data_IF_837160985625
#
_entry.id   IF_837160985625
#
_cell.length_a   1.000
_cell.length_b   1.000
_cell.length_c   1.000
_cell.angle_alpha   90.00
_cell.angle_beta   90.00
_cell.angle_gamma   90.00
#
_symmetry.space_group_name_H-M   'P 1'
#
loop_
_entity.id
_entity.type
_entity.pdbx_description
1 polymer ?
#
# COMPACT_ATOMS: atom_id res chain seq x y z
N UNK A 1 -4.52 23.58 17.39
CA UNK A 1 -5.15 22.22 17.67
C UNK A 1 -4.21 21.45 17.95
N UNK A 2 -4.03 20.89 19.11
CA UNK A 2 -3.46 19.99 19.65
C UNK A 2 -2.88 18.83 18.84
N UNK A 3 -1.68 18.54 18.54
CA UNK A 3 -1.02 16.97 18.20
C UNK A 3 -2.22 15.75 18.58
N UNK A 4 -3.00 14.82 17.61
CA UNK A 4 -3.34 13.77 17.98
C UNK A 4 -2.53 12.68 19.16
N UNK A 5 -2.65 11.96 19.72
CA UNK A 5 -1.92 11.03 20.64
C UNK A 5 -1.00 9.93 19.56
N UNK A 6 0.00 9.23 19.58
CA UNK A 6 0.04 8.01 19.07
C UNK A 6 -0.15 6.86 19.79
N UNK A 7 -1.09 6.91 21.00
CA UNK A 7 -1.54 5.56 21.94
C UNK A 7 -2.52 4.88 20.97
N UNK A 8 -2.81 4.48 20.00
CA UNK A 8 -3.38 4.13 18.87
C UNK A 8 -2.53 2.94 18.24
N UNK A 9 -3.77 1.48 18.09
CA UNK A 9 -3.09 0.41 17.77
C UNK A 9 -2.67 0.69 16.36
N UNK A 10 -1.24 0.30 16.07
CA UNK A 10 -0.43 0.94 14.91
C UNK A 10 -0.66 -0.33 13.83
N UNK A 11 -1.36 -1.44 13.93
CA UNK A 11 -1.26 -2.54 12.65
C UNK A 11 -2.99 -2.19 12.64
N UNK A 12 -3.91 -1.55 12.77
CA UNK A 12 -5.01 -1.42 12.61
C UNK A 12 -4.93 0.26 11.24
N UNK A 13 -4.73 -0.32 10.81
CA UNK A 13 -4.54 0.45 9.10
C UNK A 13 -5.49 2.08 9.01
N UNK A 14 -6.95 1.69 9.74
CA UNK A 14 -7.96 3.49 9.57
C UNK A 14 -7.50 3.84 10.61
N UNK A 15 -6.76 3.27 12.05
CA UNK A 15 -6.38 4.29 12.94
C UNK A 15 -5.39 5.10 12.31
N UNK A 16 -4.19 4.51 11.88
CA UNK A 16 -2.63 4.92 11.67
C UNK A 16 -2.99 5.84 10.20
N UNK A 17 -4.13 5.47 9.48
CA UNK A 17 -4.11 6.80 8.52
C UNK A 17 -4.68 7.50 9.03
N UNK A 18 -6.10 7.63 10.18
CA UNK A 18 -6.88 8.71 10.50
C UNK A 18 -5.59 9.78 11.27
N UNK A 19 -4.70 8.91 12.07
CA UNK A 19 -3.34 9.48 13.16
C UNK A 19 -2.26 10.32 12.56
N UNK A 20 -1.94 9.65 11.01
CA UNK A 20 -1.67 10.41 10.20
C UNK A 20 -1.92 12.05 9.36
N UNK A 21 -3.31 11.96 9.12
CA UNK A 21 -4.41 13.12 8.54
C UNK A 21 -3.87 13.83 9.85
N UNK A 22 -4.75 13.64 10.70
CA UNK A 22 -4.80 14.48 11.96
C UNK A 22 -3.38 14.61 12.32
N UNK A 23 -2.59 14.67 12.55
CA UNK A 23 -1.51 15.04 12.57
C UNK A 23 -0.72 15.89 11.91
N UNK A 24 -0.60 15.58 10.41
CA UNK A 24 -0.22 16.87 10.03
C UNK A 24 -1.12 18.23 10.10
N UNK A 25 -2.90 17.47 9.82
CA UNK A 25 -3.27 18.44 9.58
C UNK A 25 -3.24 19.74 11.14
N UNK A 26 -2.71 18.63 12.49
CA UNK A 26 -2.54 19.96 13.69
C UNK A 26 -1.80 20.91 13.39
N UNK A 27 -0.56 20.57 12.30
CA UNK A 27 0.61 21.30 11.89
C UNK A 27 0.54 22.25 11.00
N UNK A 28 -0.63 22.13 10.26
CA UNK A 28 -1.54 22.73 8.60
C UNK A 28 0.08 22.64 7.69
N UNK A 29 0.38 21.29 7.85
CA UNK A 29 0.83 21.15 6.79
C UNK A 29 0.52 19.40 5.76
N UNK A 30 -1.43 19.68 6.23
CA UNK A 30 -1.77 18.39 5.44
C UNK A 30 -1.92 18.55 3.76
N UNK A 31 -1.80 17.96 2.97
CA UNK A 31 -2.00 18.04 1.35
C UNK A 31 -2.37 16.76 1.05
N UNK A 32 -3.88 16.80 0.31
CA UNK A 32 -4.40 15.09 0.35
C UNK A 32 -3.96 14.81 -0.84
N UNK A 33 -3.89 15.53 -1.98
CA UNK A 33 -3.43 15.28 -3.34
C UNK A 33 -2.20 14.75 -3.62
N UNK A 34 -0.50 15.20 -2.53
CA UNK A 34 0.36 15.08 -2.68
C UNK A 34 0.56 13.70 -1.76
N UNK A 35 0.16 13.54 -0.30
CA UNK A 35 -0.21 12.33 0.44
C UNK A 35 -0.70 10.61 -1.06
N UNK A 36 -1.88 11.09 -1.63
CA UNK A 36 -2.16 10.15 -2.06
C UNK A 36 -1.39 9.98 -3.64
N UNK A 37 -0.77 10.61 -3.67
CA UNK A 37 -0.12 10.74 -5.02
C UNK A 37 1.46 9.74 -4.46
N UNK A 38 2.03 10.16 -3.47
CA UNK A 38 3.39 9.17 -2.62
C UNK A 38 2.94 8.05 -2.14
N UNK A 39 1.95 7.73 -1.52
CA UNK A 39 1.40 6.59 -1.10
C UNK A 39 1.29 5.61 -2.26
N UNK A 40 0.64 5.87 -3.30
CA UNK A 40 0.53 5.26 -4.73
C UNK A 40 1.55 4.75 -5.01
N UNK A 41 2.56 5.65 -5.62
CA UNK A 41 4.33 5.59 -5.80
C UNK A 41 4.45 4.71 -5.29
N UNK A 42 4.83 4.32 -3.97
CA UNK A 42 5.35 3.59 -2.61
C UNK A 42 4.73 2.23 -2.93
N UNK A 43 3.43 2.38 -2.82
CA UNK A 43 2.65 1.13 -3.33
C UNK A 43 3.59 0.04 -4.61
N UNK A 44 3.59 0.97 -5.61
CA UNK A 44 3.91 0.45 -6.99
C UNK A 44 5.23 -0.05 -6.52
N UNK A 45 6.43 0.46 -5.91
CA UNK A 45 7.82 0.05 -5.61
C UNK A 45 7.62 -0.94 -4.90
N UNK A 46 6.81 -1.32 -3.67
CA UNK A 46 6.43 -2.26 -3.12
C UNK A 46 6.41 -3.49 -3.70
N UNK A 47 5.66 -3.24 -4.54
CA UNK A 47 5.14 -4.65 -5.72
C UNK A 47 6.02 -5.15 -5.82
N UNK A 48 7.35 -4.27 -7.03
CA UNK A 48 7.81 -4.32 -7.68
C UNK A 48 9.50 -4.88 -6.90
N UNK A 49 9.18 -4.40 -5.47
CA UNK A 49 10.32 -5.25 -5.29
C UNK A 49 9.78 -6.58 -4.11
N UNK A 50 8.61 -6.85 -4.11
CA UNK A 50 7.91 -7.81 -3.90
C UNK A 50 8.49 -8.69 -5.22
N UNK A 51 8.66 -8.55 -6.17
CA UNK A 51 8.30 -9.55 -7.19
C UNK A 51 9.78 -9.67 -7.77
N UNK A 52 10.83 -8.71 -7.54
CA UNK A 52 12.27 -9.05 -7.59
C UNK A 52 13.11 -9.78 -6.82
N UNK A 53 12.39 -9.76 -6.05
CA UNK A 53 12.73 -11.13 -4.74
C UNK A 53 12.34 -12.41 -4.54
N UNK A 54 11.36 -12.89 -6.11
CA UNK A 54 10.96 -14.21 -5.75
C UNK A 54 9.82 -14.22 -4.87
N UNK A 55 9.37 -12.89 -3.93
CA UNK A 55 7.55 -13.52 -3.50
C UNK A 55 7.04 -13.44 -4.14
N UNK A 56 6.00 -14.15 -4.09
CA UNK A 56 4.78 -14.33 -4.73
C UNK A 56 3.36 -13.20 -4.56
N UNK A 57 3.62 -13.27 -2.72
CA UNK A 57 3.33 -12.79 -2.21
C UNK A 57 3.51 -11.82 -0.52
N UNK A 58 2.70 -11.34 -0.18
CA UNK A 58 3.08 -10.31 1.69
C UNK A 58 1.81 -9.86 1.96
N UNK A 59 1.84 -10.30 3.43
CA UNK A 59 0.90 -10.06 4.26
C UNK A 59 -0.13 -8.79 4.17
N UNK A 60 -1.14 -8.61 4.33
CA UNK A 60 -1.79 -7.04 3.70
C UNK A 60 -1.47 -6.39 4.61
N UNK A 61 -1.34 -6.67 6.20
CA UNK A 61 -1.49 -5.97 7.16
C UNK A 61 0.57 -5.03 7.33
N UNK A 62 1.40 -6.17 6.85
CA UNK A 62 2.82 -5.51 6.72
C UNK A 62 2.85 -4.83 5.63
N UNK A 63 2.11 -5.38 4.56
CA UNK A 63 2.38 -4.05 3.17
C UNK A 63 1.71 -2.95 3.51
N UNK A 64 0.60 -2.81 4.45
CA UNK A 64 0.08 -1.34 4.46
C UNK A 64 0.52 -0.53 5.00
N UNK A 65 1.39 -1.52 6.70
CA UNK A 65 2.37 -0.60 7.57
C UNK A 65 3.12 -0.23 6.60
N UNK A 66 4.19 -0.82 6.30
CA UNK A 66 5.08 -0.02 4.99
C UNK A 66 4.98 0.73 4.06
N UNK A 67 3.54 0.76 3.54
CA UNK A 67 3.44 1.96 2.31
C UNK A 67 3.16 3.13 2.98
N UNK A 68 2.89 2.90 4.30
CA UNK A 68 1.95 4.11 5.20
C UNK A 68 3.40 4.73 6.13
N UNK A 69 4.56 4.26 6.04
CA UNK A 69 5.50 4.31 7.10
C UNK A 69 6.62 4.98 5.90
N UNK A 70 6.73 4.67 4.44
CA UNK A 70 7.29 4.80 3.61
C UNK A 70 7.17 6.05 3.23
N UNK A 71 5.85 6.53 2.94
CA UNK A 71 4.98 7.62 2.39
C UNK A 71 5.16 8.88 3.62
N UNK A 72 4.69 8.35 4.73
CA UNK A 72 5.24 8.99 5.63
C UNK A 72 6.73 10.14 5.83
N UNK A 73 7.80 9.20 5.47
CA UNK A 73 9.26 9.58 5.64
C UNK A 73 9.50 10.59 3.85
N UNK A 74 9.02 10.07 2.83
CA UNK A 74 8.80 11.09 2.00
C UNK A 74 8.06 12.23 1.85
N UNK A 75 6.43 12.02 2.56
CA UNK A 75 5.98 13.15 2.75
C UNK A 75 6.43 14.23 3.89
N UNK A 76 7.54 13.86 4.95
CA UNK A 76 8.17 14.57 5.82
C UNK A 76 9.31 15.50 5.27
N UNK A 77 9.94 14.63 3.89
CA UNK A 77 11.10 15.31 3.39
C UNK A 77 10.91 15.85 2.01
N UNK A 78 9.67 15.79 1.41
CA UNK A 78 9.23 16.67 0.32
C UNK A 78 8.44 18.06 1.21
N UNK A 79 8.02 18.38 2.47
CA UNK A 79 7.57 19.26 3.37
C UNK A 79 9.17 20.07 4.07
N UNK A 80 10.44 19.45 3.45
CA UNK A 80 11.64 20.16 4.20
C UNK A 80 12.01 19.72 5.58
N UNK A 81 11.16 18.69 6.11
CA UNK A 81 11.01 18.50 7.89
C UNK A 81 11.84 17.48 7.93
N UNK A 82 12.87 16.84 7.19
CA UNK A 82 13.67 15.95 7.06
C UNK A 82 14.69 16.46 8.69
N UNK A 83 14.72 15.26 9.84
CA UNK A 83 15.37 15.22 11.00
C UNK A 83 14.63 16.28 11.54
N UNK A 84 13.74 16.52 11.77
CA UNK A 84 12.74 17.04 12.78
C UNK A 84 12.00 16.52 13.80
N UNK A 85 12.23 16.15 14.86
CA UNK A 85 12.09 14.96 15.82
C UNK A 85 10.15 15.02 16.45
N UNK A 86 9.43 16.29 15.91
CA UNK A 86 8.30 16.53 16.08
C UNK A 86 7.55 15.76 14.64
N UNK A 87 8.43 15.18 13.56
CA UNK A 87 8.29 14.69 12.26
C UNK A 87 8.64 12.98 12.05
N UNK A 88 9.31 12.55 13.41
CA UNK A 88 9.46 11.17 13.05
C UNK A 88 8.33 10.21 13.37
N UNK A 89 8.44 8.83 12.98
CA UNK A 89 7.61 8.14 12.80
C UNK A 89 7.33 7.96 14.32
N UNK A 90 5.59 7.91 14.75
CA UNK A 90 5.10 7.86 16.06
C UNK A 90 5.59 6.42 16.59
N UNK A 91 5.23 5.70 15.60
CA UNK A 91 5.37 4.08 16.63
C UNK A 91 6.66 3.32 16.35
N UNK A 92 6.85 2.69 17.11
CA UNK A 92 8.45 1.89 17.50
C UNK A 92 8.25 1.12 16.70
N UNK A 93 9.68 0.02 16.14
CA UNK A 93 9.74 -0.64 15.35
C UNK A 93 9.26 -1.87 15.32
N UNK A 94 9.07 -2.29 16.87
CA UNK A 94 8.27 -3.25 17.53
C UNK A 94 7.01 -3.46 17.56
N UNK A 95 6.58 -2.07 17.02
CA UNK A 95 4.85 -2.06 16.47
C UNK A 95 4.50 -2.58 15.42
N UNK A 96 5.80 -2.62 14.11
CA UNK A 96 5.41 -3.06 12.97
C UNK A 96 5.12 -4.35 13.26
N UNK A 97 3.65 -5.02 12.04
CA UNK A 97 3.33 -6.12 11.54
C UNK A 97 4.30 -6.89 11.65
N UNK A 98 4.31 -8.62 11.91
CA UNK A 98 5.25 -9.66 11.24
C UNK A 98 5.08 -9.63 9.62
N UNK A 99 5.70 -9.82 8.75
CA UNK A 99 6.04 -10.53 7.83
C UNK A 99 5.32 -11.50 7.74
N UNK A 100 4.21 -12.24 7.50
CA UNK A 100 3.79 -13.42 7.35
C UNK A 100 3.79 -13.24 6.09
N UNK A 101 4.30 -14.46 5.47
CA UNK A 101 3.85 -15.02 4.11
C UNK A 101 2.70 -15.59 4.16
N UNK A 102 1.69 -15.33 3.16
CA UNK A 102 0.28 -15.66 3.25
C UNK A 102 0.70 -17.29 3.14
N UNK A 103 -0.18 -18.38 3.47
CA UNK A 103 0.20 -19.56 3.45
C UNK A 103 -0.12 -19.40 1.74
N UNK A 104 0.93 -20.44 1.77
CA UNK A 104 1.52 -21.06 0.02
C UNK A 104 0.10 -21.35 -0.28
N UNK A 105 -0.90 -20.53 -1.28
CA UNK A 105 -1.55 -20.75 -1.73
C UNK A 105 -1.60 -22.49 -2.05
N UNK A 106 -2.47 -23.37 -1.14
CA UNK A 106 -2.11 -24.68 -1.37
C UNK A 106 -2.63 -25.31 -2.65
N UNK A 107 -1.16 -26.14 -2.56
CA UNK A 107 -1.90 -27.14 -4.17
C UNK A 107 -2.84 -27.95 -4.01
N UNK A 108 -3.73 -27.36 -4.41
CA UNK A 108 -5.22 -28.32 -4.72
C UNK A 108 -4.67 -29.69 -5.93
N UNK A 109 -4.00 -30.82 -4.94
CA UNK A 109 -4.07 -32.17 -5.46
C UNK A 109 -5.48 -32.60 -4.97
N UNK A 110 -6.09 -31.81 -6.52
CA UNK A 110 -7.21 -32.92 -6.87
C UNK A 110 -6.94 -34.30 -7.40
N UNK A 111 -6.56 -35.02 -6.42
CA UNK A 111 -6.59 -36.70 -5.96
C UNK A 111 -7.91 -37.07 -7.13
N UNK A 112 -7.74 -36.99 -8.11
CA UNK A 112 -8.22 -38.10 -9.21
C UNK A 112 -8.35 -39.29 -8.81
N UNK A 113 -8.83 -39.72 -7.64
CA UNK A 113 -9.54 -41.39 -7.85
C UNK A 113 -9.96 -42.00 -9.25
N UNK A 114 -9.86 -42.70 -9.43
CA UNK A 114 -9.86 -43.66 -10.98
C UNK A 114 -11.15 -44.60 -10.41
N UNK A 115 -12.39 -44.34 -11.52
CA UNK A 115 -12.68 -44.82 -11.78
C UNK A 115 -13.68 -46.42 -11.09
N UNK A 116 -14.98 -46.20 -10.97
CA UNK A 116 -15.77 -46.87 -11.82
C UNK A 116 -17.27 -46.72 -12.07
N UNK A 117 -18.40 -46.65 -12.69
CA UNK A 117 -18.99 -46.24 -13.10
C UNK A 117 -20.68 -46.94 -12.37
N UNK A 118 -22.02 -46.17 -12.93
CA UNK A 118 -23.73 -46.75 -13.18
C UNK A 118 -24.28 -45.70 -12.39
N UNK A 119 -25.61 -45.53 -12.80
CA UNK A 119 -25.99 -44.51 -13.78
C UNK A 119 -26.91 -43.78 -13.12
N UNK A 120 -27.06 -42.70 -13.53
CA UNK A 120 -28.09 -41.21 -13.57
C UNK A 120 -29.15 -41.99 -14.21
N UNK A 121 -30.04 -41.22 -14.07
CA UNK A 121 -30.75 -39.71 -13.71
C UNK A 121 -31.90 -39.80 -12.76
N UNK A 122 -32.72 -38.44 -12.55
CA UNK A 122 -32.92 -36.75 -12.74
C UNK A 122 -33.45 -36.07 -11.50
N UNK A 123 -34.30 -34.66 -11.56
CA UNK A 123 -33.01 -33.71 -11.82
C UNK A 123 -33.63 -33.14 -10.69
N UNK A 124 -32.32 -31.99 -10.18
CA UNK A 124 -32.32 -30.52 -10.18
C UNK A 124 -33.58 -29.74 -9.61
N UNK A 125 -33.07 -28.96 -8.40
CA UNK A 125 -33.01 -27.63 -8.85
C UNK A 125 -32.30 -27.26 -7.34
N UNK A 126 -30.95 -26.86 -7.32
CA UNK A 126 -30.17 -25.50 -7.32
C UNK A 126 -30.07 -25.11 -5.95
N UNK A 127 -28.95 -25.12 -5.61
CA UNK A 127 -27.59 -24.84 -5.36
C UNK A 127 -27.34 -22.68 -5.23
N UNK A 128 -26.74 -22.41 -4.42
CA UNK A 128 -25.86 -22.40 -3.45
C UNK A 128 -25.97 -21.66 -3.36
N UNK A 129 -23.97 -20.93 -3.26
CA UNK A 129 -23.31 -21.37 -1.71
C UNK A 129 -22.48 -20.01 -1.35
N UNK A 130 -22.09 -20.32 -0.36
CA UNK A 130 -21.41 -19.39 0.83
C UNK A 130 -19.63 -18.98 -0.25
N UNK A 131 -19.64 -17.88 -0.35
CA UNK A 131 -18.49 -17.26 -0.96
C UNK A 131 -17.52 -16.57 -0.08
N UNK A 132 -16.17 -17.43 0.25
CA UNK A 132 -14.98 -17.00 0.55
C UNK A 132 -14.62 -16.54 -0.80
N UNK A 133 -13.75 -15.61 -0.68
CA UNK A 133 -12.67 -15.09 -1.30
C UNK A 133 -11.78 -13.58 -1.09
N UNK A 134 -10.53 -13.53 -0.78
CA UNK A 134 -9.06 -13.43 -1.74
C UNK A 134 -9.21 -11.66 -1.96
N UNK A 135 -8.80 -11.11 -1.03
CA UNK A 135 -7.56 -9.99 -1.15
C UNK A 135 -5.87 -10.08 -1.51
N UNK A 136 -5.68 -11.15 -2.70
CA UNK A 136 -4.51 -10.85 -2.93
C UNK A 136 -4.31 -9.76 -3.91
N UNK A 137 -3.39 -9.22 -2.96
CA UNK A 137 -3.18 -7.99 -4.05
C UNK A 137 -1.35 -8.19 -4.86
N UNK A 138 -1.55 -7.95 -5.92
CA UNK A 138 -0.20 -7.50 -7.05
C UNK A 138 -0.46 -8.87 -7.90
N UNK A 139 -1.24 -8.21 -8.87
CA UNK A 139 -0.94 -9.28 -10.57
C UNK A 139 -1.06 -8.40 -11.96
N UNK A 140 0.08 -7.95 -12.20
CA UNK A 140 0.66 -7.25 -12.95
C UNK A 140 -0.16 -7.14 -14.55
N UNK A 141 -1.54 -6.12 -14.68
CA UNK A 141 -2.35 -5.69 -15.94
C UNK A 141 -1.47 -4.79 -16.53
N UNK A 142 -0.74 -5.95 -18.13
CA UNK A 142 -0.50 -5.46 -19.25
C UNK A 142 -0.96 -4.63 -20.02
N UNK A 143 -0.31 -3.77 -20.69
CA UNK A 143 0.19 -2.36 -21.58
C UNK A 143 -1.27 -2.28 -22.78
N UNK A 144 -1.61 -1.58 -23.02
CA UNK A 144 -2.73 -1.46 -24.29
C UNK A 144 -2.70 0.24 -24.50
N UNK A 145 -1.97 0.30 -25.53
CA UNK A 145 -1.44 1.77 -26.38
C UNK A 145 -2.84 2.22 -26.97
N UNK A 146 -2.45 3.13 -27.79
CA UNK A 146 -3.68 3.96 -28.66
C UNK A 146 -4.61 4.95 -28.40
N UNK A 147 -5.23 6.01 -28.90
CA UNK A 147 -4.83 6.92 -30.03
C UNK A 147 -5.21 8.29 -29.85
N UNK A 148 -4.54 9.29 -30.32
CA UNK A 148 -5.42 10.46 -30.37
C UNK A 148 -6.99 10.83 -30.84
N UNK A 149 -7.67 11.96 -30.52
CA UNK A 149 -8.54 12.97 -31.35
C UNK A 149 -8.85 14.14 -30.74
N UNK A 150 -8.32 14.84 -31.55
CA UNK A 150 -8.84 16.46 -31.01
C UNK A 150 -10.00 16.93 -31.65
N UNK A 151 -10.95 17.72 -31.18
CA UNK A 151 -12.21 18.26 -31.49
C UNK A 151 -12.09 19.41 -30.35
N UNK A 152 -12.21 20.85 -30.78
CA UNK A 152 -12.73 22.00 -30.35
C UNK A 152 -14.00 22.25 -29.94
N UNK A 153 -14.56 22.69 -29.35
CA UNK A 153 -15.67 24.14 -29.07
C UNK A 153 -15.59 24.90 -27.78
N UNK A 154 -15.43 26.41 -28.05
CA UNK A 154 -15.51 27.34 -27.44
C UNK A 154 -17.01 27.20 -26.53
N UNK A 155 -16.78 27.85 -25.44
CA UNK A 155 -17.70 28.20 -23.94
C UNK A 155 -17.70 29.43 -23.44
N UNK A 156 -17.44 30.59 -23.53
CA UNK A 156 -17.47 31.76 -22.90
C UNK A 156 -18.30 31.59 -21.87
N UNK A 157 -17.86 31.39 -20.69
CA UNK A 157 -18.61 31.65 -19.23
C UNK A 157 -17.75 31.98 -18.30
N UNK A 158 -17.46 34.08 -17.82
CA UNK A 158 -16.87 34.46 -17.00
C UNK A 158 -17.59 34.16 -15.74
N UNK A 159 -16.85 33.52 -14.33
CA UNK A 159 -17.11 33.81 -13.51
C UNK A 159 -15.93 34.90 -12.83
N UNK A 160 -16.58 35.68 -12.01
CA UNK A 160 -15.38 36.36 -11.49
C UNK A 160 -14.03 36.34 -10.33
N UNK A 161 -13.39 36.56 -11.03
CA UNK A 161 -11.52 36.06 -10.31
C UNK A 161 -11.29 36.65 -8.86
N UNK A 162 -11.89 36.19 -7.96
CA UNK A 162 -10.89 36.77 -6.77
C UNK A 162 -9.48 36.20 -6.71
N UNK A 163 -8.46 36.47 -7.20
CA UNK A 163 -7.33 35.47 -7.87
C UNK A 163 -6.56 35.62 -6.14
N UNK A 164 -7.00 35.17 -5.64
CA UNK A 164 -5.84 34.02 -4.60
C UNK A 164 -4.75 33.36 -5.27
N UNK A 165 -3.40 34.20 -5.71
CA UNK A 165 -2.18 32.59 -6.52
C UNK A 165 -2.67 31.25 -5.86
N UNK A 166 -2.89 30.81 -6.76
CA UNK A 166 -2.95 29.32 -5.91
C UNK A 166 -1.61 29.46 -6.37
N UNK A 167 -0.34 28.90 -5.13
CA UNK A 167 0.70 28.65 -5.36
C UNK A 167 1.04 27.32 -6.48
N UNK A 168 2.18 27.05 -7.23
CA UNK A 168 2.39 25.86 -8.04
C UNK A 168 2.68 24.99 -7.17
N UNK A 169 1.80 23.85 -6.97
CA UNK A 169 2.52 22.51 -6.74
C UNK A 169 3.66 22.36 -7.04
N UNK A 170 4.75 22.02 -6.53
CA UNK A 170 5.97 22.41 -6.73
C UNK A 170 5.96 20.26 -7.55
N UNK A 171 6.95 20.40 -8.82
CA UNK A 171 6.97 19.26 -9.19
C UNK A 171 7.77 18.33 -8.34
N UNK A 172 6.82 16.69 -7.52
CA UNK A 172 7.34 15.80 -6.80
C UNK A 172 8.73 15.43 -7.36
N UNK A 173 9.45 15.39 -5.93
CA UNK A 173 11.10 15.26 -6.42
C UNK A 173 10.99 13.95 -7.55
N UNK A 174 11.67 13.80 -8.04
CA UNK A 174 11.71 12.20 -8.82
C UNK A 174 12.00 11.00 -7.82
N UNK A 175 11.82 10.07 -7.66
CA UNK A 175 11.21 9.03 -6.84
C UNK A 175 12.89 8.12 -6.67
N UNK A 176 13.91 8.65 -7.45
CA UNK A 176 15.30 7.69 -7.73
C UNK A 176 15.86 7.77 -6.57
N UNK A 177 15.35 8.02 -5.46
CA UNK A 177 15.93 7.76 -3.95
C UNK A 177 14.82 7.26 -2.72
N UNK A 178 13.68 7.21 -3.46
CA UNK A 178 13.34 6.21 -2.75
C UNK A 178 13.76 4.73 -2.34
N UNK A 179 13.61 4.61 -3.68
CA UNK A 179 14.65 2.63 -3.68
C UNK A 179 15.55 2.19 -2.69
N UNK A 180 16.60 3.41 -2.30
CA UNK A 180 17.81 2.67 -1.61
C UNK A 180 17.20 2.76 0.01
N UNK A 181 16.53 3.53 0.44
CA UNK A 181 15.51 3.38 1.84
C UNK A 181 14.66 2.55 2.07
N UNK A 182 13.83 2.16 0.85
CA UNK A 182 13.03 1.17 0.66
C UNK A 182 13.77 0.16 0.76
N UNK A 183 14.84 -0.48 -0.38
CA UNK A 183 15.74 -1.18 0.01
C UNK A 183 16.48 -1.64 1.47
N UNK A 184 17.30 -0.42 2.42
CA UNK A 184 17.33 -0.77 3.55
C UNK A 184 16.90 -1.02 4.64
N UNK A 185 15.30 -0.47 4.68
CA UNK A 185 14.56 -1.08 5.57
C UNK A 185 13.56 -2.26 4.94
N UNK A 186 13.55 -2.83 4.08
CA UNK A 186 13.61 -3.83 3.61
C UNK A 186 14.65 -5.32 3.98
N UNK A 187 15.81 -4.80 4.00
CA UNK A 187 16.88 -5.78 4.09
C UNK A 187 17.09 -5.70 5.64
N UNK A 188 16.85 -4.51 6.13
CA UNK A 188 16.86 -4.48 7.90
C UNK A 188 15.44 -5.66 8.42
N UNK A 189 14.58 -5.87 8.09
CA UNK A 189 13.38 -6.43 8.07
C UNK A 189 13.55 -8.15 7.96
N UNK A 190 14.41 -8.62 6.93
CA UNK A 190 14.55 -9.60 6.18
C UNK A 190 15.84 -10.52 7.11
N UNK A 191 17.29 -9.31 7.01
CA UNK A 191 18.40 -9.66 7.83
C UNK A 191 18.45 -10.53 9.61
N UNK A 192 17.20 -10.68 9.77
CA UNK A 192 17.30 -11.75 11.52
C UNK A 192 17.03 -13.12 10.59
N UNK A 193 17.25 -13.93 9.95
CA UNK A 193 17.67 -15.07 10.01
C UNK A 193 18.61 -15.95 10.71
N UNK A 194 18.38 -15.56 12.65
CA UNK A 194 19.29 -16.10 13.82
C UNK A 194 18.32 -16.31 14.79
N UNK A 195 16.92 -16.75 14.44
CA UNK A 195 16.72 -17.21 16.01
C UNK A 195 17.34 -18.67 15.87
N UNK A 196 18.73 -18.86 16.44
CA UNK A 196 19.35 -20.14 16.84
C UNK A 196 18.74 -20.60 18.40
N UNK A 197 17.17 -20.89 17.96
CA UNK A 197 16.48 -21.59 19.41
C UNK A 197 17.93 -22.86 19.65
N UNK A 198 18.83 -22.65 19.86
CA UNK A 198 19.41 -23.31 21.25
C UNK A 198 18.24 -23.76 22.67
N UNK A 199 17.31 -24.43 22.33
CA UNK A 199 17.02 -25.13 23.33
C UNK A 199 17.91 -25.98 24.13
N UNK A 200 17.88 -25.99 25.74
CA UNK A 200 19.02 -26.81 26.70
C UNK A 200 17.95 -27.74 26.72
#
# INVERSE_FOLDING_TARGET
MSPPSANIEPRNRALRQRFIVEFFKSHSRWNLQQWVALRKAVKVELCAMVDTRGHQAVGALYFEYQADHIAWEDYVKALGLAGDKDFDWPWAPEARPRMEQPPASGTERTGVQSTSPIPAPEPSKTSGPAQSTKDSICAPGNHGAESSKSVMTAGLNKPEDTGKPVEPVAPLPRLNRAGDRLRAAWEAAWAKPDINLHLP
#
